data_IF_569267530392
#
_entry.id   IF_569267530392
#
_cell.length_a   1.000
_cell.length_b   1.000
_cell.length_c   1.000
_cell.angle_alpha   90.00
_cell.angle_beta   90.00
_cell.angle_gamma   90.00
#
_symmetry.space_group_name_H-M   'P 1'
#
loop_
_entity.id
_entity.type
_entity.pdbx_description
1 polymer ?
#
# COMPACT_ATOMS: atom_id res chain seq x y z
N UNK A 1 -62.73 41.16 -18.43
CA UNK A 1 -62.98 41.24 -16.82
C UNK A 1 -61.87 40.45 -15.92
N UNK A 2 -60.55 40.85 -15.51
CA UNK A 2 -59.88 40.51 -14.47
C UNK A 2 -58.84 39.48 -14.64
N UNK A 3 -58.00 40.10 -15.07
CA UNK A 3 -56.09 39.26 -15.23
C UNK A 3 -56.29 38.27 -13.50
N UNK A 4 -55.59 37.47 -13.89
CA UNK A 4 -55.00 36.54 -12.26
C UNK A 4 -53.96 35.80 -13.30
N UNK A 5 -52.37 36.61 -12.83
CA UNK A 5 -51.19 36.37 -12.71
C UNK A 5 -51.32 35.37 -11.54
N UNK A 6 -50.50 33.76 -11.60
CA UNK A 6 -50.25 33.41 -10.80
C UNK A 6 -48.57 32.59 -10.62
N UNK A 7 -48.04 33.49 -9.90
CA UNK A 7 -46.26 33.42 -10.05
C UNK A 7 -45.50 31.62 -10.23
N UNK A 8 -44.48 31.97 -11.18
CA UNK A 8 -43.25 30.68 -11.33
C UNK A 8 -42.36 31.04 -9.97
N UNK A 9 -42.55 30.80 -9.01
CA UNK A 9 -41.47 30.61 -7.80
C UNK A 9 -40.68 29.18 -8.21
N UNK A 10 -39.48 29.27 -8.69
CA UNK A 10 -38.59 28.45 -9.22
C UNK A 10 -37.91 27.71 -7.85
N UNK A 11 -37.92 27.23 -7.61
CA UNK A 11 -37.21 26.56 -6.08
C UNK A 11 -35.68 25.65 -6.62
N UNK A 12 -34.34 26.33 -7.14
CA UNK A 12 -33.81 26.07 -7.04
C UNK A 12 -33.09 24.82 -5.71
N UNK A 13 -32.93 23.57 -5.50
CA UNK A 13 -32.07 22.90 -4.48
C UNK A 13 -31.16 22.34 -5.44
N UNK A 14 -30.20 22.85 -4.92
CA UNK A 14 -28.93 22.22 -4.80
C UNK A 14 -28.55 20.90 -4.22
N UNK A 15 -28.97 20.14 -4.86
CA UNK A 15 -28.49 18.55 -3.83
C UNK A 15 -27.44 18.48 -4.12
N UNK A 16 -26.21 18.52 -3.81
CA UNK A 16 -24.89 18.40 -3.74
C UNK A 16 -25.09 16.70 -3.50
N UNK A 17 -25.26 15.30 -3.96
CA UNK A 17 -24.77 14.14 -3.22
C UNK A 17 -23.14 13.53 -3.47
N UNK A 18 -22.43 13.92 -2.48
CA UNK A 18 -21.23 13.53 -1.90
C UNK A 18 -21.25 11.82 -2.97
N UNK A 19 -20.63 11.51 -3.70
CA UNK A 19 -20.29 10.17 -4.21
C UNK A 19 -20.03 9.20 -2.83
N UNK A 20 -20.35 9.03 -1.91
CA UNK A 20 -19.68 8.10 -1.05
C UNK A 20 -20.26 6.32 -1.28
N UNK A 21 -19.19 5.80 -2.31
CA UNK A 21 -19.01 5.10 -2.60
C UNK A 21 -19.08 3.75 -1.55
N UNK A 22 -20.01 3.52 -0.50
CA UNK A 22 -20.45 2.14 0.11
C UNK A 22 -20.52 1.43 -0.87
N UNK A 23 -19.50 0.29 -1.15
CA UNK A 23 -19.47 -1.44 -0.99
C UNK A 23 -19.71 -2.06 -0.30
N UNK A 24 -21.76 -2.23 -0.51
CA UNK A 24 -22.37 -3.24 0.01
C UNK A 24 -21.80 -4.59 -0.16
N UNK A 25 -21.10 -5.16 0.53
CA UNK A 25 -21.07 -7.11 0.65
C UNK A 25 -21.48 -7.63 1.54
N UNK A 26 -22.51 -7.88 1.16
CA UNK A 26 -23.41 -9.23 1.39
C UNK A 26 -22.60 -10.27 1.10
N UNK A 27 -22.30 -12.10 1.85
CA UNK A 27 -21.32 -12.69 1.32
C UNK A 27 -20.04 -12.70 1.61
N UNK A 28 -19.93 -14.10 2.66
CA UNK A 28 -18.74 -14.38 2.86
C UNK A 28 -17.26 -14.39 1.73
N UNK A 29 -16.55 -13.26 1.96
CA UNK A 29 -15.46 -13.71 1.21
C UNK A 29 -14.51 -12.64 1.30
N UNK A 30 -13.39 -13.01 1.80
CA UNK A 30 -12.23 -11.97 2.39
C UNK A 30 -11.35 -11.16 0.98
N UNK A 31 -11.99 -10.77 0.52
CA UNK A 31 -11.77 -9.68 -0.40
C UNK A 31 -10.73 -8.76 -0.39
N UNK A 32 -9.00 -9.09 -0.86
CA UNK A 32 -8.63 -8.01 -0.16
C UNK A 32 -8.97 -6.87 -0.51
N UNK A 33 -8.92 -5.45 -0.19
CA UNK A 33 -9.38 -4.66 -0.39
C UNK A 33 -8.76 -3.69 -1.47
N UNK A 34 -9.45 -3.73 -2.62
CA UNK A 34 -9.15 -3.32 -4.02
C UNK A 34 -9.24 -2.14 -4.38
N UNK A 35 -8.38 -1.29 -4.43
CA UNK A 35 -8.17 0.45 -5.10
C UNK A 35 -7.46 1.12 -3.90
N UNK A 36 -6.93 2.44 -4.62
CA UNK A 36 -5.69 2.55 -3.31
C UNK A 36 -6.08 2.97 -1.51
N UNK A 37 -7.22 2.93 -1.37
CA UNK A 37 -7.58 3.06 -0.07
C UNK A 37 -6.97 1.53 0.83
N UNK A 38 -7.74 0.97 -0.26
CA UNK A 38 -7.56 -0.74 0.67
C UNK A 38 -5.77 -0.89 0.42
N UNK A 39 -4.80 -0.92 -0.37
CA UNK A 39 -3.70 -0.31 -0.71
C UNK A 39 -2.81 0.21 0.26
N UNK A 40 -3.37 1.21 0.54
CA UNK A 40 -2.99 2.16 1.23
C UNK A 40 -3.08 1.59 3.08
N UNK A 41 -3.85 0.69 3.21
CA UNK A 41 -4.22 -0.29 4.28
C UNK A 41 -3.41 -1.14 4.59
N UNK A 42 -2.72 -1.39 3.57
CA UNK A 42 -2.09 -2.91 3.69
C UNK A 42 -0.96 -2.40 4.13
N UNK A 43 -0.50 -1.72 3.09
CA UNK A 43 0.99 -0.68 3.73
C UNK A 43 1.25 -0.69 4.70
N UNK A 44 0.20 0.37 5.62
CA UNK A 44 0.44 0.71 6.89
C UNK A 44 0.79 -0.13 8.00
N UNK A 45 0.26 -1.77 7.40
CA UNK A 45 -0.05 -2.77 8.75
C UNK A 45 1.55 -3.10 8.70
N UNK A 46 2.40 -2.87 7.57
CA UNK A 46 3.59 -3.39 7.63
C UNK A 46 4.39 -2.21 8.61
N UNK A 47 3.66 -1.43 8.86
CA UNK A 47 4.67 -0.22 10.14
C UNK A 47 6.01 0.00 9.49
N UNK A 48 6.24 0.30 8.72
CA UNK A 48 6.86 0.96 7.84
C UNK A 48 7.83 0.57 7.04
N UNK A 49 8.08 -1.36 7.18
CA UNK A 49 9.08 -2.04 6.87
C UNK A 49 10.41 -2.11 6.61
N UNK A 50 11.54 -2.64 6.31
CA UNK A 50 12.97 -1.88 6.46
C UNK A 50 13.36 -1.34 6.02
N UNK A 51 12.89 -0.51 5.18
CA UNK A 51 13.04 0.83 4.51
C UNK A 51 12.46 1.49 6.18
N UNK A 52 11.40 1.74 6.57
CA UNK A 52 11.03 2.77 7.93
C UNK A 52 12.54 2.48 8.75
N UNK A 53 13.39 1.71 8.52
CA UNK A 53 15.14 1.72 9.58
C UNK A 53 15.67 2.66 9.00
N UNK A 54 17.30 2.54 9.01
CA UNK A 54 18.21 3.23 8.92
C UNK A 54 18.39 3.29 7.46
N UNK A 55 18.07 2.48 6.27
CA UNK A 55 18.21 2.40 4.90
C UNK A 55 17.64 3.25 4.42
N UNK A 56 16.47 3.54 4.97
CA UNK A 56 15.55 4.87 4.49
C UNK A 56 15.78 6.13 4.81
N UNK A 57 16.70 6.71 5.37
CA UNK A 57 17.04 7.59 6.23
C UNK A 57 17.70 8.53 4.52
N UNK A 58 16.98 9.50 4.58
CA UNK A 58 17.59 11.08 3.43
C UNK A 58 16.69 10.53 2.00
N UNK A 59 15.54 9.41 2.48
CA UNK A 59 14.38 9.08 1.35
C UNK A 59 13.25 10.36 1.49
N UNK A 60 12.58 10.84 1.15
CA UNK A 60 11.63 11.49 0.67
C UNK A 60 10.35 10.46 1.83
N UNK A 61 9.42 11.15 2.02
CA UNK A 61 7.69 10.20 1.78
C UNK A 61 7.12 9.10 0.93
N UNK A 62 7.82 9.96 -0.54
CA UNK A 62 7.42 9.78 -1.49
C UNK A 62 7.98 8.46 -2.09
N UNK A 63 9.42 8.45 -1.75
CA UNK A 63 10.52 6.97 -2.08
C UNK A 63 10.10 6.13 -1.27
N UNK A 64 10.02 5.87 0.27
CA UNK A 64 9.85 5.53 1.06
C UNK A 64 8.34 4.66 0.67
N UNK A 65 7.47 5.59 0.66
CA UNK A 65 6.11 4.64 -0.02
C UNK A 65 6.18 3.92 -0.96
N UNK A 66 7.21 4.11 -2.29
CA UNK A 66 7.30 2.98 -3.18
C UNK A 66 8.06 2.30 -2.85
N UNK A 67 9.28 2.32 -2.38
CA UNK A 67 10.15 1.46 -1.50
C UNK A 67 9.25 0.47 -0.42
N UNK A 68 8.15 1.01 0.55
CA UNK A 68 7.51 -0.06 0.94
C UNK A 68 6.45 -0.57 0.21
N UNK A 69 6.32 -0.17 -1.25
CA UNK A 69 5.33 -0.79 -1.50
C UNK A 69 6.14 -1.97 -2.79
N UNK A 70 7.32 -1.51 -2.73
CA UNK A 70 8.20 -2.64 -3.46
C UNK A 70 8.35 -3.80 -2.71
N UNK A 71 8.62 -3.39 -1.19
CA UNK A 71 8.12 -4.30 -0.11
C UNK A 71 7.21 -6.06 -0.01
N UNK A 72 6.13 -5.08 0.01
CA UNK A 72 5.05 -5.91 -0.33
C UNK A 72 4.81 -6.26 -1.09
N UNK A 73 5.12 -5.97 -2.73
CA UNK A 73 5.43 -7.16 -3.90
C UNK A 73 6.34 -7.66 -4.06
N UNK A 74 7.43 -7.75 -3.24
CA UNK A 74 8.06 -9.13 -3.20
C UNK A 74 7.45 -10.09 -2.35
N UNK A 75 7.05 -9.44 -1.41
CA UNK A 75 6.56 -10.43 0.11
C UNK A 75 5.42 -11.24 -0.98
N UNK A 76 4.37 -10.20 -1.26
CA UNK A 76 3.17 -11.34 -1.95
C UNK A 76 2.78 -11.70 -3.22
N UNK A 77 3.84 -11.11 -4.22
CA UNK A 77 3.41 -11.99 -5.52
C UNK A 77 4.36 -12.17 -6.41
N UNK A 78 5.43 -11.97 -5.81
CA UNK A 78 7.15 -12.09 -6.22
C UNK A 78 7.60 -13.67 -6.24
N UNK A 79 8.10 -14.22 -7.21
CA UNK A 79 8.14 -15.37 -6.87
C UNK A 79 9.99 -15.74 -5.89
N UNK A 80 10.23 -16.79 -5.23
CA UNK A 80 11.32 -16.43 -4.71
C UNK A 80 12.82 -16.35 -5.20
N UNK A 81 13.52 -15.19 -4.86
CA UNK A 81 14.63 -15.01 -5.28
C UNK A 81 14.92 -13.77 -6.51
N UNK A 82 13.44 -13.67 -6.92
CA UNK A 82 13.01 -12.72 -7.96
C UNK A 82 13.02 -11.28 -7.38
N UNK A 83 14.14 -10.20 -7.66
CA UNK A 83 13.94 -8.60 -7.26
C UNK A 83 12.76 -8.12 -7.94
N UNK A 84 11.92 -7.26 -7.20
CA UNK A 84 11.33 -6.06 -6.98
C UNK A 84 12.27 -4.34 -7.39
N UNK A 85 12.70 -4.12 -8.37
CA UNK A 85 12.81 -3.07 -8.32
C UNK A 85 12.25 -1.60 -8.30
N UNK A 86 12.31 -0.34 -7.37
CA UNK A 86 11.88 0.76 -7.23
C UNK A 86 12.67 1.81 -7.67
N UNK A 87 12.12 2.80 -7.98
CA UNK A 87 12.81 3.99 -8.26
C UNK A 87 12.23 5.23 -7.95
N UNK A 88 13.53 6.31 -7.20
CA UNK A 88 12.80 7.77 -7.04
C UNK A 88 13.30 8.59 -7.59
N UNK A 89 13.79 9.53 -7.16
CA UNK A 89 14.11 11.00 -7.86
C UNK A 89 15.65 10.93 -7.23
N UNK A 90 16.58 11.77 -8.49
CA UNK A 90 18.17 12.23 -8.35
C UNK A 90 18.50 10.87 -8.37
N UNK A 91 18.59 10.02 -9.05
CA UNK A 91 19.27 8.50 -8.75
C UNK A 91 19.29 7.90 -8.03
N UNK A 92 17.96 8.04 -6.77
CA UNK A 92 18.00 6.97 -5.67
C UNK A 92 17.05 6.22 -6.52
N UNK A 93 17.08 4.72 -5.76
CA UNK A 93 16.74 3.75 -6.58
C UNK A 93 16.98 2.17 -5.50
N UNK A 94 16.42 0.64 -5.71
CA UNK A 94 16.22 0.41 -4.69
C UNK A 94 15.89 -1.45 -5.35
N UNK A 95 16.00 -2.58 -4.51
CA UNK A 95 15.50 -3.27 -5.07
C UNK A 95 15.29 -4.69 -3.75
N UNK A 96 14.09 -5.19 -3.90
CA UNK A 96 13.93 -5.86 -2.86
C UNK A 96 13.57 -7.59 -3.15
N UNK A 97 14.41 -8.30 -2.79
CA UNK A 97 14.39 -10.11 -2.67
C UNK A 97 13.70 -10.41 -2.17
N UNK A 98 12.81 -11.30 -1.73
CA UNK A 98 12.09 -12.20 -1.04
C UNK A 98 12.61 -13.57 -1.11
N UNK A 99 12.97 -14.27 0.03
CA UNK A 99 13.28 -15.55 -0.43
C UNK A 99 12.46 -16.76 -0.27
N UNK A 100 12.40 -18.23 -0.22
CA UNK A 100 11.18 -19.35 -0.25
C UNK A 100 10.29 -18.64 1.54
N UNK A 101 9.21 -19.25 0.87
CA UNK A 101 8.35 -19.50 2.10
C UNK A 101 8.25 -20.22 3.24
N UNK A 102 8.57 -20.20 4.34
CA UNK A 102 8.48 -21.26 5.54
C UNK A 102 7.61 -20.70 6.31
N UNK A 103 6.72 -21.80 7.26
CA UNK A 103 5.63 -22.37 8.27
C UNK A 103 6.12 -21.82 9.56
N UNK A 104 5.72 -20.91 10.67
CA UNK A 104 6.18 -20.63 11.84
C UNK A 104 4.80 -20.49 12.56
N UNK A 105 4.36 -22.12 13.19
CA UNK A 105 2.95 -22.01 13.63
C UNK A 105 2.28 -21.65 12.66
N UNK A 106 0.84 -21.59 12.49
CA UNK A 106 0.00 -21.28 11.07
C UNK A 106 0.18 -19.89 10.41
N UNK A 107 1.12 -19.29 10.82
CA UNK A 107 1.61 -18.13 9.73
C UNK A 107 2.80 -18.73 8.69
N UNK A 108 2.36 -18.31 7.45
CA UNK A 108 3.54 -18.19 6.14
C UNK A 108 4.33 -17.26 6.54
N UNK A 109 6.07 -17.34 6.55
CA UNK A 109 6.78 -16.16 6.96
C UNK A 109 7.77 -16.22 5.79
N UNK A 110 8.37 -14.70 4.94
CA UNK A 110 8.83 -14.93 4.67
C UNK A 110 10.62 -13.94 4.95
N UNK A 111 11.50 -14.47 4.79
CA UNK A 111 12.81 -13.44 4.71
C UNK A 111 12.99 -12.73 3.30
N UNK A 112 13.04 -11.50 3.52
CA UNK A 112 13.62 -10.79 2.49
C UNK A 112 14.81 -9.62 2.83
N UNK A 113 15.21 -9.42 1.48
CA UNK A 113 16.74 -8.08 1.91
C UNK A 113 16.08 -7.16 0.72
N UNK A 114 16.31 -5.60 1.24
CA UNK A 114 16.04 -4.70 0.46
C UNK A 114 17.39 -3.89 0.45
N UNK A 115 17.84 -3.52 -0.83
CA UNK A 115 18.77 -3.03 -1.02
C UNK A 115 18.43 -1.77 -1.30
N UNK A 116 19.04 -0.12 -1.21
CA UNK A 116 18.59 1.18 -1.69
C UNK A 116 19.89 1.98 -1.72
N UNK A 117 20.15 2.58 -3.15
CA UNK A 117 21.00 3.32 -3.53
C UNK A 117 21.12 5.17 -2.90
N UNK A 118 21.44 5.54 -2.58
CA UNK A 118 21.67 7.26 -2.39
C UNK A 118 22.95 7.78 -2.51
N UNK A 119 22.73 8.77 -3.43
CA UNK A 119 24.21 9.56 -3.97
C UNK A 119 25.05 8.28 -4.16
N UNK A 120 24.62 7.32 -4.85
CA UNK A 120 25.46 6.12 -5.51
C UNK A 120 26.17 5.15 -4.58
N UNK A 121 25.78 5.40 -2.97
CA UNK A 121 26.02 4.70 -2.01
C UNK A 121 24.89 3.91 -1.64
N UNK A 122 25.06 2.29 -1.72
CA UNK A 122 24.29 1.25 -1.22
C UNK A 122 24.18 0.66 0.11
N UNK A 123 22.92 1.02 0.78
CA UNK A 123 22.89 0.30 1.95
C UNK A 123 21.74 -0.97 1.20
N UNK A 124 21.68 -1.85 3.08
CA UNK A 124 21.34 -3.05 2.48
C UNK A 124 20.67 -3.30 4.48
N UNK A 125 19.38 -4.17 3.95
CA UNK A 125 18.65 -4.15 5.32
C UNK A 125 18.13 -5.80 5.03
N UNK A 126 18.08 -6.32 5.93
CA UNK A 126 17.68 -7.81 5.72
C UNK A 126 16.33 -7.80 7.13
N UNK A 127 15.58 -8.69 6.80
CA UNK A 127 14.00 -8.79 7.67
C UNK A 127 13.26 -10.22 7.25
N UNK A 128 12.31 -10.55 8.04
CA UNK A 128 11.10 -11.41 7.80
C UNK A 128 10.21 -10.46 7.97
N UNK A 129 9.08 -11.43 7.28
CA UNK A 129 7.58 -10.60 7.54
C UNK A 129 6.88 -11.84 7.75
N UNK A 130 5.94 -12.20 8.90
CA UNK A 130 5.03 -12.83 8.18
C UNK A 130 3.36 -12.54 7.87
N UNK A 131 2.12 -13.22 6.99
CA UNK A 131 1.61 -13.20 6.06
C UNK A 131 0.20 -13.37 7.32
N UNK A 132 -0.56 -12.12 7.22
CA UNK A 132 -1.67 -11.90 7.97
C UNK A 132 -2.71 -12.28 6.93
N UNK A 133 -4.33 -13.21 8.05
CA UNK A 133 -5.20 -13.46 7.02
C UNK A 133 -6.34 -12.26 6.48
N UNK A 134 -5.82 -10.91 7.14
CA UNK A 134 -5.99 -9.39 6.02
C UNK A 134 -5.48 -8.90 5.31
N UNK A 135 -4.43 -9.82 4.73
CA UNK A 135 -3.64 -9.64 3.10
C UNK A 135 -2.65 -8.78 3.48
N UNK A 136 -2.17 -8.47 4.78
CA UNK A 136 -0.96 -7.31 5.26
C UNK A 136 0.17 -8.93 5.46
N UNK A 137 1.38 -7.93 5.77
CA UNK A 137 2.54 -8.37 6.32
C UNK A 137 2.83 -8.09 7.92
N UNK A 138 3.23 -8.32 8.49
CA UNK A 138 4.00 -8.13 9.16
C UNK A 138 5.71 -8.25 9.56
N UNK A 139 6.04 -6.99 9.62
CA UNK A 139 7.85 -7.29 9.96
C UNK A 139 7.40 -7.84 11.54
N UNK A 140 8.98 -8.43 11.43
CA UNK A 140 9.57 -9.16 13.04
C UNK A 140 10.82 -8.54 13.08
N UNK A 141 11.19 -7.17 12.64
CA UNK A 141 12.28 -6.70 12.80
C UNK A 141 12.52 -5.64 13.60
#
# INVERSE_FOLDING_TARGET
MKSKIALIAALSVLGGCSSTALSRTDGGGLAAPSGDAGRAAILRNMAGGLIGGSIGTGLSERERRAALEAEYRALEYTPSGQAVAWSGDAGRSGEVVAAQPYRVGSQDCRQYTHKVTIGGQTGQARGTACRNADGSWTPLT
#
